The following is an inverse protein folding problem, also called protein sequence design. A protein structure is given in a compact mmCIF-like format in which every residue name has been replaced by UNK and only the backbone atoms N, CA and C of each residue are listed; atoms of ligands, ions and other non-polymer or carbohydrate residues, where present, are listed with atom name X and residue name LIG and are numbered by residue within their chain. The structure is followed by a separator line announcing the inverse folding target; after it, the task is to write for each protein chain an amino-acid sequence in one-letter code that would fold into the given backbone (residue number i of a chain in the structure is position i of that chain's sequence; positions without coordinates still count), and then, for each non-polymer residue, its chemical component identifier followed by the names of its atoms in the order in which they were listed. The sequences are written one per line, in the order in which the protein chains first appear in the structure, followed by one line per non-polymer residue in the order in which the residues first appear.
data_IF_494609842667
#
_entry.id   IF_494609842667
#
_cell.length_a   1.000
_cell.length_b   1.000
_cell.length_c   1.000
_cell.angle_alpha   90.00
_cell.angle_beta   90.00
_cell.angle_gamma   90.00
#
_symmetry.space_group_name_H-M   'P 1'
#
loop_
_entity.id
_entity.type
_entity.pdbx_description
1 polymer ?
#
# COMPACT_ATOMS: atom_id res chain seq x y z
N UNK A 1 -1.29 10.97 14.41
CA UNK A 1 -2.05 9.56 14.30
C UNK A 1 -3.31 8.74 15.33
N UNK A 2 -4.38 8.98 14.44
CA UNK A 2 -5.41 8.54 15.33
C UNK A 2 -5.37 6.85 14.32
N UNK A 3 -6.58 6.52 15.23
CA UNK A 3 -7.05 4.89 14.88
C UNK A 3 -7.93 5.28 13.27
N UNK A 4 -8.73 6.14 13.26
CA UNK A 4 -9.69 6.53 11.98
C UNK A 4 -8.41 7.09 10.68
N UNK A 5 -7.77 7.80 10.75
CA UNK A 5 -6.67 8.16 9.71
C UNK A 5 -5.88 6.67 9.48
N UNK A 6 -5.47 5.94 10.06
CA UNK A 6 -4.70 4.78 9.79
C UNK A 6 -5.72 3.77 8.44
N UNK A 7 -7.27 3.52 9.06
CA UNK A 7 -7.73 3.27 8.45
C UNK A 7 -8.43 3.73 6.93
N UNK A 8 -8.11 5.09 6.84
CA UNK A 8 -8.63 5.84 5.43
C UNK A 8 -7.07 5.40 5.07
N UNK A 9 -5.98 5.41 5.40
CA UNK A 9 -5.09 4.85 4.57
C UNK A 9 -4.88 3.44 4.06
N UNK A 10 -5.32 2.42 4.56
CA UNK A 10 -5.05 1.23 4.49
C UNK A 10 -6.60 1.54 3.23
N UNK A 11 -7.24 1.84 3.54
CA UNK A 11 -8.61 1.83 2.62
C UNK A 11 -7.93 2.03 1.18
N UNK A 12 -7.59 3.59 1.39
CA UNK A 12 -6.75 3.45 -0.09
C UNK A 12 -5.65 3.51 -0.88
N UNK A 13 -5.10 2.77 0.37
CA UNK A 13 -3.95 1.72 -0.80
C UNK A 13 -4.93 0.39 -1.12
N UNK A 14 -5.79 -0.09 -0.32
CA UNK A 14 -6.71 -0.82 -0.84
C UNK A 14 -7.78 -1.38 -2.06
N UNK A 15 -7.51 -0.08 -2.39
CA UNK A 15 -8.82 0.39 -3.35
C UNK A 15 -7.44 0.50 -4.59
N UNK A 16 -6.41 1.01 -4.49
CA UNK A 16 -5.63 1.22 -5.31
C UNK A 16 -4.67 0.25 -5.32
N UNK A 17 -4.47 -0.64 -4.78
CA UNK A 17 -3.30 -1.65 -4.78
C UNK A 17 -3.26 -2.36 -6.18
N UNK A 18 -4.18 -2.75 -6.89
CA UNK A 18 -3.60 -3.62 -8.44
C UNK A 18 -3.49 -2.65 -9.17
N UNK A 19 -3.66 -1.47 -9.25
CA UNK A 19 -3.19 -0.21 -10.16
C UNK A 19 -1.82 0.40 -9.84
N UNK A 20 -1.50 0.43 -8.50
CA UNK A 20 0.09 0.44 -8.12
C UNK A 20 0.35 -0.45 -8.35
N UNK A 21 0.31 -1.81 -8.27
CA UNK A 21 1.22 -3.03 -8.61
C UNK A 21 1.33 -3.43 -10.15
N UNK A 22 0.12 -3.20 -10.71
CA UNK A 22 0.48 -3.28 -12.46
C UNK A 22 1.24 -2.01 -13.17
N UNK A 23 1.46 -0.80 -12.38
CA UNK A 23 2.15 -0.14 -12.43
C UNK A 23 3.40 0.18 -12.14
N UNK A 24 3.76 -1.01 -11.22
CA UNK A 24 5.52 -1.77 -10.79
C UNK A 24 5.60 -2.85 -12.27
N UNK A 25 4.45 -3.02 -12.84
CA UNK A 25 4.87 -4.06 -13.53
C UNK A 25 5.08 -5.32 -12.98
N UNK A 26 4.49 -6.03 -11.85
CA UNK A 26 4.79 -7.19 -11.15
C UNK A 26 3.48 -7.78 -11.10
N UNK A 27 3.46 -9.28 -11.35
CA UNK A 27 2.43 -10.25 -10.35
C UNK A 27 2.07 -10.14 -8.93
N UNK A 28 1.09 -10.74 -8.51
CA UNK A 28 0.20 -10.97 -7.17
C UNK A 28 1.92 -11.59 -6.52
N UNK A 29 2.57 -12.33 -7.09
CA UNK A 29 3.07 -13.71 -6.67
C UNK A 29 4.91 -12.48 -6.20
N UNK A 30 4.90 -12.17 -7.28
CA UNK A 30 6.16 -10.92 -7.31
C UNK A 30 6.03 -10.52 -6.00
N UNK A 31 4.83 -9.28 -5.51
CA UNK A 31 4.48 -8.65 -4.52
C UNK A 31 4.61 -8.90 -3.54
N UNK A 32 3.70 -10.51 -3.30
CA UNK A 32 4.29 -11.16 -2.29
C UNK A 32 5.05 -11.53 -1.31
N UNK A 33 6.18 -12.15 -2.30
CA UNK A 33 7.72 -12.63 -2.27
C UNK A 33 8.05 -10.90 -1.36
N UNK A 34 8.42 -9.92 -1.73
CA UNK A 34 9.02 -8.38 -1.75
C UNK A 34 8.51 -8.03 -0.07
N UNK A 35 7.59 -8.72 0.19
CA UNK A 35 6.71 -7.78 1.16
C UNK A 35 6.56 -9.33 2.38
N UNK A 36 6.83 -10.42 1.72
CA UNK A 36 6.94 -11.56 2.91
C UNK A 36 6.04 -12.24 3.71
N UNK A 37 4.95 -12.06 2.34
CA UNK A 37 3.43 -13.19 2.55
C UNK A 37 3.44 -13.79 1.47
N UNK A 38 1.53 -14.75 1.89
CA UNK A 38 1.37 -15.39 0.43
C UNK A 38 1.09 -14.64 -0.27
N UNK A 39 0.79 -15.20 -1.65
CA UNK A 39 0.07 -14.61 -2.86
C UNK A 39 -1.25 -14.85 -2.77
N UNK A 40 -1.68 -15.73 -2.10
CA UNK A 40 -3.03 -15.56 -1.16
C UNK A 40 -3.79 -14.11 -0.71
N UNK A 41 -2.71 -13.69 0.15
CA UNK A 41 -3.05 -12.61 1.14
C UNK A 41 -3.41 -11.28 0.22
N UNK A 42 -2.22 -11.25 -0.81
CA UNK A 42 -2.63 -9.89 -1.85
C UNK A 42 -3.54 -9.94 -2.64
N UNK A 43 -3.73 -11.66 -2.46
CA UNK A 43 -4.92 -11.92 -4.02
C UNK A 43 -6.65 -11.28 -2.95
N UNK A 44 -6.81 -11.90 -1.64
CA UNK A 44 -7.23 -11.16 -0.72
C UNK A 44 -7.91 -10.35 -0.22
N UNK A 45 -6.42 -8.88 -0.03
CA UNK A 45 -6.57 -7.93 -0.29
C UNK A 45 -7.68 -7.03 -1.38
N UNK A 46 -6.57 -7.79 -2.50
CA UNK A 46 -6.85 -7.11 -4.10
C UNK A 46 -8.36 -6.86 -4.50
N UNK A 47 -8.75 -8.16 -3.60
CA UNK A 47 -10.44 -9.17 -3.82
C UNK A 47 -11.43 -7.67 -2.53
N UNK A 48 -10.43 -6.53 -1.70
CA UNK A 48 -11.48 -6.82 -0.68
C UNK A 48 -12.30 -7.51 -0.10
N UNK A 49 -11.65 -8.95 0.43
CA UNK A 49 -11.76 -10.81 0.93
C UNK A 49 -11.14 -10.33 2.43
N UNK A 50 -9.95 -9.56 2.47
CA UNK A 50 -9.00 -9.38 3.44
C UNK A 50 -8.88 -8.12 4.15
N UNK A 51 -8.49 -7.51 5.53
CA UNK A 51 -8.26 -6.33 5.44
C UNK A 51 -6.37 -6.83 5.70
N UNK A 52 -5.78 -5.70 5.48
CA UNK A 52 -4.37 -5.18 5.75
C UNK A 52 -4.23 -4.87 6.88
N UNK A 53 -3.36 -5.48 7.55
CA UNK A 53 -2.58 -4.44 8.89
C UNK A 53 -1.80 -3.15 8.25
N UNK A 54 -1.59 -2.43 9.41
CA UNK A 54 -0.84 -1.43 9.06
C UNK A 54 0.43 -1.54 9.01
N UNK A 55 1.60 -2.37 9.57
CA UNK A 55 2.45 -3.17 9.26
C UNK A 55 2.54 -3.22 7.62
N UNK A 56 2.00 -4.25 6.95
CA UNK A 56 1.70 -4.45 5.68
C UNK A 56 1.57 -3.20 4.43
N UNK A 57 0.69 -1.89 5.09
CA UNK A 57 0.47 -1.19 4.76
C UNK A 57 1.83 0.04 4.52
N UNK A 58 2.77 -0.40 5.69
CA UNK A 58 4.25 0.33 5.71
C UNK A 58 4.72 -0.08 4.71
N UNK A 59 4.99 -1.63 4.49
CA UNK A 59 5.55 -2.36 3.73
C UNK A 59 5.54 -2.17 2.48
N UNK A 60 3.56 -2.11 1.93
CA UNK A 60 3.65 -1.96 0.59
C UNK A 60 4.11 -0.16 -0.14
N UNK A 61 3.95 0.88 1.45
CA UNK A 61 4.46 1.92 1.14
C UNK A 61 5.70 2.42 0.74
N UNK A 62 6.77 1.34 1.42
CA UNK A 62 8.18 1.54 0.92
C UNK A 62 8.69 0.88 -0.37
N UNK A 63 7.98 0.09 -0.98
CA UNK A 63 7.77 -0.57 -2.18
C UNK A 63 7.78 0.47 -3.24
N UNK A 64 6.41 1.09 -2.44
CA UNK A 64 6.13 1.93 -4.17
C UNK A 64 6.31 3.43 -3.68
N UNK A 65 6.95 4.00 -2.85
CA UNK A 65 7.36 5.20 -2.62
C UNK A 65 9.35 4.90 -3.35
N UNK A 66 9.56 3.79 -3.12
CA UNK A 66 10.81 3.61 -4.15
C UNK A 66 10.81 3.64 -5.48
N UNK A 67 9.63 3.62 -6.21
CA UNK A 67 9.01 3.47 -7.71
C UNK A 67 9.08 4.42 -8.23
N UNK A 68 9.42 5.81 -8.75
CA UNK A 68 8.88 6.97 -9.23
C UNK A 68 7.54 7.41 -9.90
N UNK A 69 7.53 6.19 -10.54
CA UNK A 69 5.65 5.68 -11.97
C UNK A 69 5.03 5.97 -10.05
N UNK A 70 4.97 5.22 -8.74
CA UNK A 70 3.87 4.46 -7.82
C UNK A 70 3.67 5.94 -7.34
N UNK A 71 4.95 6.38 -6.86
CA UNK A 71 5.39 7.63 -6.08
C UNK A 71 4.57 8.47 -6.31
N UNK A 72 4.54 9.09 -7.39
CA UNK A 72 3.79 10.37 -7.74
C UNK A 72 1.79 9.96 -7.36
N UNK A 73 1.39 8.75 -7.88
CA UNK A 73 0.18 8.09 -7.91
C UNK A 73 -0.25 8.11 -6.25
N UNK A 74 0.79 7.65 -5.03
CA UNK A 74 0.81 7.87 -3.61
C UNK A 74 0.14 8.91 -3.27
N UNK A 75 0.25 10.21 -3.34
CA UNK A 75 0.11 11.22 -3.16
C UNK A 75 -1.52 11.66 -3.64
N UNK A 76 -1.87 11.43 -4.75
CA UNK A 76 -2.72 11.59 -5.81
C UNK A 76 -4.19 10.82 -5.60
N UNK A 77 -3.58 9.43 -4.69
CA UNK A 77 -4.60 8.46 -4.22
C UNK A 77 -4.70 8.72 -3.12
N UNK A 78 -4.46 9.63 -2.03
CA UNK A 78 -4.43 10.06 -0.66
C UNK A 78 -3.47 8.89 0.39
N UNK A 79 -2.78 8.38 -0.39
CA UNK A 79 -2.24 6.98 -0.05
C UNK A 79 -1.11 7.82 1.54
N UNK A 80 0.23 8.66 0.35
CA UNK A 80 0.82 9.40 0.98
C UNK A 80 0.31 10.73 0.84
N UNK A 81 0.80 11.17 2.03
CA UNK A 81 0.63 12.50 2.31
C UNK A 81 1.38 13.06 3.40
N UNK A 82 1.23 14.66 3.32
CA UNK A 82 2.00 15.43 4.12
C UNK A 82 2.19 15.14 6.29
N UNK A 83 0.73 14.94 6.13
CA UNK A 83 0.03 13.96 7.44
C UNK A 83 0.88 12.69 7.88
N UNK A 84 1.25 12.04 6.88
CA UNK A 84 1.13 10.81 7.09
C UNK A 84 3.12 11.07 7.29
N UNK A 85 3.51 11.64 6.61
CA UNK A 85 5.15 11.98 5.93
C UNK A 85 5.61 12.31 7.75
N UNK A 86 4.84 13.13 8.23
CA UNK A 86 5.70 14.11 9.39
C UNK A 86 5.02 12.88 11.04
N UNK A 87 4.49 12.02 10.48
CA UNK A 87 4.41 11.42 11.50
C UNK A 87 5.42 10.14 10.97
N UNK A 88 5.50 9.94 10.13
CA UNK A 88 6.76 8.60 10.40
C UNK A 88 8.38 9.49 10.02
N UNK A 89 8.49 10.63 9.84
CA UNK A 89 9.44 11.71 10.06
C UNK A 89 9.71 11.94 11.65
N UNK A 90 8.68 11.80 12.54
CA UNK A 90 8.89 12.34 14.07
C UNK A 90 9.56 10.82 14.81
#
# INVERSE_FOLDING_TARGET
MNANQKELFIKNMTENLPTLRKKLDISQEELSEKIGVSRSTIAGIENKKRTMSWNMFLSLLLIFIKNEDTDKLLNVMGIYTDELNAFIKK
#
